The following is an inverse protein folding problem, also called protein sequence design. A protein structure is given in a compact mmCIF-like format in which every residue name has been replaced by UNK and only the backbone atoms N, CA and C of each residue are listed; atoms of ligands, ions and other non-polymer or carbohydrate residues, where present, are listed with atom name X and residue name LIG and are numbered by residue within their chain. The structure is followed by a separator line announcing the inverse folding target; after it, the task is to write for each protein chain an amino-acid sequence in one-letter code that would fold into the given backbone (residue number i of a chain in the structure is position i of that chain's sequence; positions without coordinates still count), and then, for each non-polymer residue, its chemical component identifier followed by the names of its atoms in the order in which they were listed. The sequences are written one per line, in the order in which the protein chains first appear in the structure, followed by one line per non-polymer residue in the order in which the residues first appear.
data_IF_709573700869
#
_entry.id   IF_709573700869
#
_cell.length_a   1.000
_cell.length_b   1.000
_cell.length_c   1.000
_cell.angle_alpha   90.00
_cell.angle_beta   90.00
_cell.angle_gamma   90.00
#
_symmetry.space_group_name_H-M   'P 1'
#
loop_
_entity.id
_entity.type
_entity.pdbx_description
1 polymer ?
#
# COMPACT_ATOMS: atom_id res chain seq x y z
N UNK A 1 -2.96 -8.47 24.59
CA UNK A 1 -2.89 -7.57 23.26
C UNK A 1 -1.07 -7.83 22.53
N UNK A 2 -1.31 -7.71 21.31
CA UNK A 2 -0.15 -7.65 20.79
C UNK A 2 0.84 -6.39 20.81
N UNK A 3 2.35 -6.61 20.82
CA UNK A 3 3.08 -5.03 20.27
C UNK A 3 3.32 -5.05 18.91
N UNK A 4 3.57 -3.91 18.85
CA UNK A 4 4.13 -3.61 16.75
C UNK A 4 5.24 -2.56 16.98
N UNK A 5 6.34 -2.51 16.83
CA UNK A 5 6.80 -1.83 16.70
C UNK A 5 8.04 -1.70 14.61
N UNK A 6 8.71 -0.65 14.22
CA UNK A 6 9.39 -0.78 13.19
C UNK A 6 10.57 -1.08 14.06
N UNK A 7 11.92 -1.64 13.57
CA UNK A 7 13.12 -1.99 13.53
C UNK A 7 14.19 -2.55 12.11
N UNK A 8 15.02 -2.13 12.43
CA UNK A 8 15.76 -2.15 11.67
C UNK A 8 17.06 -3.27 11.77
N UNK A 9 16.79 -4.18 10.45
CA UNK A 9 17.04 -5.51 10.40
C UNK A 9 18.15 -5.86 9.56
N UNK A 10 19.25 -6.77 9.55
CA UNK A 10 20.01 -7.25 8.60
C UNK A 10 19.29 -8.64 7.62
N UNK A 11 18.89 -7.96 6.79
CA UNK A 11 18.48 -8.96 5.92
C UNK A 11 19.74 -10.48 5.70
N UNK A 12 19.04 -11.29 5.27
CA UNK A 12 20.12 -12.15 4.03
C UNK A 12 21.04 -12.35 3.12
N UNK A 13 20.77 -10.91 2.51
CA UNK A 13 21.40 -10.09 1.49
C UNK A 13 22.48 -9.73 1.92
N UNK A 14 22.74 -9.13 3.35
CA UNK A 14 23.21 -8.23 4.28
C UNK A 14 22.94 -6.70 4.37
N UNK A 15 22.03 -6.77 4.11
CA UNK A 15 21.10 -5.08 3.45
C UNK A 15 20.69 -5.05 4.86
N UNK A 16 20.52 -3.55 5.19
CA UNK A 16 19.71 -2.76 6.53
C UNK A 16 18.46 -3.05 5.63
N UNK A 17 17.06 -3.21 6.35
CA UNK A 17 15.92 -3.18 6.07
C UNK A 17 14.77 -3.01 7.45
N UNK A 18 14.07 -1.84 7.36
CA UNK A 18 13.06 -2.24 8.13
C UNK A 18 11.94 -3.27 8.51
N UNK A 19 11.66 -2.98 9.23
CA UNK A 19 10.82 -4.72 9.42
C UNK A 19 9.95 -4.03 10.71
N UNK A 20 8.33 -4.47 10.28
CA UNK A 20 7.41 -4.77 11.45
C UNK A 20 8.00 -5.97 12.44
N UNK A 21 8.21 -5.31 13.76
CA UNK A 21 8.12 -6.45 14.74
C UNK A 21 7.14 -6.24 15.30
N UNK A 22 6.79 -7.99 15.88
CA UNK A 22 5.11 -8.23 16.39
C UNK A 22 5.65 -9.15 17.56
N UNK A 23 5.27 -8.53 18.93
CA UNK A 23 5.77 -9.50 19.95
C UNK A 23 7.17 -9.74 20.22
N UNK A 24 8.36 -8.74 19.43
CA UNK A 24 9.72 -8.91 19.85
C UNK A 24 10.01 -9.87 18.37
N UNK A 25 9.10 -10.57 17.94
CA UNK A 25 9.76 -11.44 16.43
C UNK A 25 9.32 -10.30 15.08
N UNK A 26 10.31 -10.44 14.69
CA UNK A 26 10.32 -9.65 13.03
C UNK A 26 9.11 -10.84 12.16
N UNK A 27 8.13 -9.69 11.77
CA UNK A 27 7.12 -10.11 10.35
C UNK A 27 7.30 -11.45 9.47
N UNK A 28 8.76 -10.70 8.31
CA UNK A 28 9.37 -12.10 7.74
C UNK A 28 9.41 -13.77 8.31
N UNK A 29 9.84 -13.26 9.76
CA UNK A 29 9.82 -14.56 9.85
C UNK A 29 8.75 -15.48 10.42
N UNK A 30 7.25 -15.03 10.71
CA UNK A 30 5.80 -15.51 10.64
C UNK A 30 5.55 -15.80 9.15
N UNK A 31 5.55 -15.11 8.32
CA UNK A 31 5.44 -15.47 6.66
C UNK A 31 6.53 -16.59 6.44
N UNK A 32 7.70 -16.57 6.18
CA UNK A 32 8.94 -17.70 6.35
C UNK A 32 8.09 -18.74 6.10
N UNK A 33 7.67 -18.58 8.11
CA UNK A 33 6.73 -20.04 8.70
C UNK A 33 5.36 -20.67 7.99
N UNK A 34 4.76 -19.40 7.74
CA UNK A 34 3.35 -19.70 7.00
C UNK A 34 3.80 -20.18 5.89
N UNK A 35 4.40 -19.83 4.74
CA UNK A 35 4.37 -20.43 4.06
C UNK A 35 5.13 -21.74 3.47
N UNK A 36 6.51 -22.38 4.74
CA UNK A 36 6.54 -23.60 4.87
C UNK A 36 5.52 -24.44 5.11
N UNK A 37 4.87 -24.18 5.91
CA UNK A 37 3.52 -25.04 6.91
C UNK A 37 2.27 -25.13 5.71
N UNK A 38 2.24 -23.91 5.12
CA UNK A 38 1.01 -24.51 3.76
C UNK A 38 1.81 -25.24 2.08
N UNK A 39 2.52 -25.33 2.51
CA UNK A 39 3.31 -26.39 1.06
C UNK A 39 3.16 -25.74 0.07
N UNK A 40 3.09 -24.41 0.41
CA UNK A 40 2.34 -23.41 -1.11
C UNK A 40 3.81 -23.17 -2.01
N UNK A 41 4.69 -24.70 -1.79
CA UNK A 41 6.20 -24.48 -2.84
C UNK A 41 6.90 -23.42 -2.08
N UNK A 42 8.07 -23.61 -2.36
CA UNK A 42 8.96 -22.60 -2.55
C UNK A 42 8.14 -21.14 -3.16
N UNK A 43 7.93 -20.14 -2.51
CA UNK A 43 7.29 -19.29 -3.35
C UNK A 43 7.51 -19.16 -4.43
N UNK A 44 6.47 -19.35 -5.40
CA UNK A 44 6.81 -19.49 -6.76
C UNK A 44 8.28 -18.50 -7.39
N UNK A 45 9.33 -18.96 -7.51
CA UNK A 45 10.54 -18.00 -7.39
C UNK A 45 10.36 -16.59 -6.96
N UNK A 46 9.97 -16.47 -5.43
CA UNK A 46 10.06 -15.03 -5.39
C UNK A 46 11.52 -14.59 -5.77
N UNK A 47 11.13 -13.21 -6.17
CA UNK A 47 12.28 -12.62 -6.95
C UNK A 47 13.25 -11.91 -5.91
N UNK A 48 12.53 -11.99 -4.62
CA UNK A 48 13.24 -11.29 -3.50
C UNK A 48 13.13 -12.56 -2.23
N UNK A 49 14.01 -12.47 -1.38
CA UNK A 49 13.80 -12.87 -0.12
C UNK A 49 12.82 -12.40 0.79
N UNK A 50 12.09 -13.11 1.56
CA UNK A 50 10.40 -12.05 2.09
C UNK A 50 11.23 -10.96 3.20
N UNK A 51 12.69 -11.79 3.96
CA UNK A 51 13.13 -10.32 4.68
C UNK A 51 13.66 -8.97 3.47
N UNK A 52 13.91 -9.11 2.71
CA UNK A 52 14.25 -8.39 1.22
C UNK A 52 12.92 -7.13 1.10
N UNK A 53 11.53 -7.77 1.37
CA UNK A 53 10.30 -7.08 1.49
C UNK A 53 10.83 -5.61 2.16
N UNK A 54 9.54 -4.68 1.41
CA UNK A 54 10.29 -3.45 2.64
C UNK A 54 9.05 -3.00 2.98
N UNK A 55 8.80 -1.95 4.12
CA UNK A 55 7.57 -1.67 5.29
C UNK A 55 7.41 -0.44 4.00
N UNK A 56 6.02 -0.68 3.42
CA UNK A 56 5.17 0.21 2.61
C UNK A 56 5.00 1.87 3.52
N UNK A 57 4.93 1.87 5.02
CA UNK A 57 4.57 2.48 6.03
C UNK A 57 6.05 3.63 5.71
N UNK A 58 5.73 4.04 4.40
CA UNK A 58 6.84 5.41 4.31
C UNK A 58 6.17 6.52 3.60
N UNK A 59 7.82 7.75 3.75
CA UNK A 59 6.83 8.68 2.31
C UNK A 59 8.20 8.16 0.98
N UNK A 60 9.21 7.74 1.20
CA UNK A 60 10.30 6.77 0.49
C UNK A 60 9.54 6.37 -1.13
N UNK A 61 8.57 6.33 -1.62
CA UNK A 61 7.94 5.83 -2.99
C UNK A 61 8.74 6.42 -3.69
N UNK A 62 8.74 5.58 -5.08
CA UNK A 62 8.92 5.91 -6.44
C UNK A 62 8.57 7.54 -7.01
N UNK A 63 6.80 7.69 -6.45
CA UNK A 63 6.34 8.42 -7.04
C UNK A 63 5.51 8.89 -5.74
N UNK A 64 5.63 10.53 -5.93
CA UNK A 64 4.30 11.21 -4.68
C UNK A 64 3.37 10.92 -4.60
N UNK A 65 2.68 10.29 -5.99
CA UNK A 65 0.98 9.64 -5.77
C UNK A 65 0.95 8.79 -5.20
N UNK A 66 1.99 7.66 -5.10
CA UNK A 66 1.77 6.43 -4.52
C UNK A 66 2.03 6.90 -2.75
N UNK A 67 3.11 7.88 -2.08
CA UNK A 67 3.07 7.93 -0.64
C UNK A 67 1.88 8.99 -0.64
N UNK A 68 0.95 9.28 -1.33
CA UNK A 68 -0.13 9.84 -1.16
C UNK A 68 -1.33 9.31 -1.08
N UNK A 69 -1.01 8.20 -1.92
CA UNK A 69 -1.94 7.12 -1.55
C UNK A 69 -1.76 6.48 -0.04
N UNK A 70 -0.49 5.79 0.12
CA UNK A 70 -0.39 4.84 1.48
C UNK A 70 -0.64 5.69 2.54
N UNK A 71 -0.64 7.17 2.76
CA UNK A 71 -1.01 8.33 3.62
C UNK A 71 -2.74 7.98 3.75
N UNK A 72 -3.14 8.78 2.69
CA UNK A 72 -4.89 8.12 2.18
C UNK A 72 -5.20 6.66 2.97
N UNK A 73 -5.09 5.60 2.47
CA UNK A 73 -5.11 4.77 3.28
C UNK A 73 -4.64 4.38 5.06
N UNK A 74 -4.02 4.92 5.47
CA UNK A 74 -3.42 5.02 6.61
C UNK A 74 -4.68 5.47 7.45
N UNK A 75 -5.40 6.94 7.21
CA UNK A 75 -6.50 6.90 7.89
C UNK A 75 -7.91 6.30 7.50
N UNK A 76 -7.80 5.62 6.81
CA UNK A 76 -8.59 4.46 7.27
C UNK A 76 -9.32 3.88 8.34
N UNK A 77 -10.85 3.22 8.45
CA UNK A 77 -10.83 2.50 9.92
C UNK A 77 -10.53 1.17 9.37
N UNK A 78 -10.97 0.97 8.36
CA UNK A 78 -11.20 -0.43 7.78
C UNK A 78 -10.69 -0.79 6.28
N UNK A 79 -10.02 -1.53 6.11
CA UNK A 79 -9.05 -1.93 4.71
C UNK A 79 -8.34 -3.35 4.86
N UNK A 80 -7.99 -3.42 3.21
CA UNK A 80 -7.06 -4.36 3.05
C UNK A 80 -5.70 -3.24 3.15
N UNK A 81 -4.72 -3.18 4.12
CA UNK A 81 -3.65 -2.49 4.02
C UNK A 81 -2.37 -2.90 3.69
N UNK A 82 -2.05 -2.31 2.34
CA UNK A 82 -0.78 -2.87 2.20
C UNK A 82 0.09 -2.42 3.08
N UNK A 83 1.70 -3.68 3.38
CA UNK A 83 2.27 -3.35 4.56
C UNK A 83 3.77 -4.00 4.24
N UNK A 84 3.84 -4.68 3.26
CA UNK A 84 5.12 -4.76 2.66
C UNK A 84 5.09 -5.08 0.87
N UNK A 85 5.80 -4.31 0.70
CA UNK A 85 6.37 -4.30 -0.89
C UNK A 85 7.43 -5.02 -1.30
N UNK A 86 7.71 -5.24 -2.80
CA UNK A 86 9.17 -5.10 -3.28
C UNK A 86 9.90 -4.05 -3.42
N UNK A 87 11.30 -4.58 -2.45
CA UNK A 87 11.93 -3.09 -2.71
C UNK A 87 12.73 -2.75 -4.00
N UNK A 88 12.22 -3.35 -5.50
CA UNK A 88 13.40 -3.15 -6.58
C UNK A 88 12.03 -2.28 -6.96
N UNK A 89 11.08 -2.14 -7.02
CA UNK A 89 9.92 -1.23 -7.16
C UNK A 89 9.18 -1.02 -6.47
N UNK A 90 9.13 0.31 -5.74
CA UNK A 90 8.52 1.13 -4.89
C UNK A 90 7.40 2.01 -5.07
N UNK A 91 6.52 1.37 -5.91
CA UNK A 91 5.25 1.57 -6.73
C UNK A 91 4.03 1.09 -6.75
N UNK A 92 4.30 -0.23 -5.64
CA UNK A 92 3.00 -1.33 -5.46
C UNK A 92 2.69 -2.54 -7.15
N UNK A 93 3.44 -2.12 -8.03
CA UNK A 93 2.85 -2.86 -8.99
C UNK A 93 3.46 -4.48 -9.21
N UNK A 94 4.51 -4.64 -7.99
CA UNK A 94 5.56 -6.58 -8.20
C UNK A 94 4.55 -6.90 -6.76
N UNK A 95 5.40 -6.88 -5.78
CA UNK A 95 4.85 -8.04 -4.79
C UNK A 95 3.83 -7.02 -3.64
N UNK A 96 3.34 -7.22 -3.50
CA UNK A 96 2.23 -6.56 -2.00
C UNK A 96 1.51 -7.76 -1.33
N UNK A 97 1.89 -7.13 -0.34
CA UNK A 97 1.21 -7.94 0.83
C UNK A 97 0.47 -7.38 1.77
N UNK A 98 -0.43 -7.18 2.25
CA UNK A 98 -1.92 -6.87 3.03
C UNK A 98 -2.22 -7.39 3.96
N UNK A 99 -2.47 -6.55 5.18
CA UNK A 99 -3.24 -7.46 6.19
C UNK A 99 -4.65 -6.68 6.39
N UNK A 100 -5.88 -7.81 6.85
CA UNK A 100 -7.41 -7.09 6.59
C UNK A 100 -7.24 -6.09 8.29
N UNK A 101 -7.33 -4.87 7.97
CA UNK A 101 -6.74 -3.78 9.41
C UNK A 101 -8.23 -3.71 9.76
N UNK A 102 -8.83 -3.83 10.72
CA UNK A 102 -9.94 -3.37 11.52
C UNK A 102 -9.06 -2.28 13.01
N UNK A 103 -9.79 -1.38 12.32
CA UNK A 103 -9.19 -0.46 13.65
C UNK A 103 -10.74 0.25 14.50
N UNK A 104 -10.83 0.35 16.10
CA UNK A 104 -11.77 0.62 16.57
C UNK A 104 -11.63 1.57 17.63
N UNK A 105 -12.35 2.20 18.50
CA UNK A 105 -11.87 3.06 19.59
C UNK A 105 -10.47 2.75 20.03
N UNK A 106 -10.59 1.57 20.97
CA UNK A 106 -9.84 0.96 21.46
C UNK A 106 -8.15 0.09 21.10
N UNK A 107 -8.53 -0.36 19.89
CA UNK A 107 -8.20 -1.32 19.63
C UNK A 107 -7.81 -1.24 17.97
N UNK A 108 -7.01 -1.38 17.28
CA UNK A 108 -6.49 -1.89 15.84
C UNK A 108 -6.42 -3.95 15.72
N UNK A 109 -7.11 -3.78 15.01
CA UNK A 109 -7.15 -5.80 14.15
C UNK A 109 -6.31 -5.61 13.21
N UNK A 110 -5.45 -6.85 13.50
CA UNK A 110 -5.12 -7.01 12.06
C UNK A 110 -5.28 -8.94 11.92
N UNK A 111 -6.52 -9.54 11.08
CA UNK A 111 -7.30 -10.20 11.28
C UNK A 111 -6.24 -11.65 10.01
N UNK A 112 -5.87 -10.95 8.84
CA UNK A 112 -5.19 -12.01 8.17
C UNK A 112 -4.22 -11.62 7.56
N UNK A 113 -3.23 -12.15 7.10
CA UNK A 113 -2.32 -11.68 5.79
C UNK A 113 -2.18 -12.43 4.92
N UNK A 114 -2.34 -11.49 3.34
CA UNK A 114 -2.72 -12.16 2.08
C UNK A 114 -1.43 -11.53 0.96
N UNK A 115 -1.12 -11.89 0.18
CA UNK A 115 -0.71 -11.18 -1.37
C UNK A 115 -1.41 -10.98 -2.30
N UNK A 116 -1.57 -9.92 -2.46
CA UNK A 116 -2.22 -9.13 -3.76
C UNK A 116 -2.04 -9.73 -5.30
N UNK A 117 -2.77 -10.75 -5.87
CA UNK A 117 -2.51 -11.07 -7.22
C UNK A 117 -2.82 -10.01 -8.31
N UNK A 118 -2.05 -9.24 -8.91
CA UNK A 118 -1.67 -8.38 -9.93
C UNK A 118 -2.35 -8.94 -11.07
N UNK A 119 -2.62 -10.34 -11.80
CA UNK A 119 -2.94 -10.83 -12.60
C UNK A 119 -4.36 -10.33 -13.03
N UNK A 120 -5.25 -9.89 -12.41
CA UNK A 120 -6.13 -9.61 -12.69
C UNK A 120 -6.10 -7.83 -12.87
N UNK A 121 -5.34 -7.33 -12.65
CA UNK A 121 -4.70 -5.94 -12.88
C UNK A 121 -4.71 -5.46 -14.15
N UNK A 122 -5.59 -4.01 -14.66
CA UNK A 122 -5.73 -3.87 -16.11
C UNK A 122 -5.15 -2.39 -16.15
N UNK A 123 -4.03 -2.74 -17.00
CA UNK A 123 -3.62 -0.88 -17.05
C UNK A 123 -4.25 -0.28 -17.87
N UNK A 124 -5.49 -0.62 -19.32
CA UNK A 124 -6.15 0.23 -19.94
C UNK A 124 -7.39 0.40 -18.73
N UNK A 125 -7.86 -0.35 -17.99
CA UNK A 125 -8.36 0.11 -17.19
C UNK A 125 -8.00 1.50 -16.15
N UNK A 126 -7.08 0.84 -15.82
CA UNK A 126 -6.77 1.63 -14.59
C UNK A 126 -6.20 3.26 -15.31
N UNK A 127 -5.83 3.22 -16.44
CA UNK A 127 -5.92 5.34 -17.07
C UNK A 127 -7.56 5.42 -17.28
N UNK A 128 -8.48 4.78 -16.77
CA UNK A 128 -9.56 5.69 -17.17
C UNK A 128 -10.29 6.02 -15.75
N UNK A 129 -9.55 5.65 -14.67
CA UNK A 129 -9.90 5.34 -13.54
C UNK A 129 -8.53 7.28 -13.07
N UNK A 130 -8.05 7.48 -13.52
CA UNK A 130 -7.04 8.75 -13.74
C UNK A 130 -8.14 10.02 -13.56
N UNK A 131 -7.56 11.05 -14.14
CA UNK A 131 -7.76 12.30 -14.18
C UNK A 131 -9.40 12.31 -14.88
N UNK A 132 -9.54 11.48 -15.68
CA UNK A 132 -10.78 11.42 -16.56
C UNK A 132 -11.92 11.04 -15.72
N UNK A 133 -11.82 10.32 -14.68
CA UNK A 133 -13.30 9.89 -14.06
C UNK A 133 -13.47 10.88 -13.19
N UNK A 134 -14.28 11.56 -13.96
CA UNK A 134 -15.04 12.78 -13.72
C UNK A 134 -15.98 12.80 -12.28
N UNK A 135 -16.47 11.69 -11.98
CA UNK A 135 -17.49 11.21 -11.43
C UNK A 135 -17.13 11.14 -9.94
N UNK A 136 -15.80 11.02 -9.65
CA UNK A 136 -15.57 11.30 -8.57
C UNK A 136 -14.57 12.46 -7.97
N UNK A 137 -14.82 13.21 -8.64
CA UNK A 137 -14.44 14.89 -8.69
C UNK A 137 -15.67 15.66 -6.92
N UNK A 138 -14.83 16.62 -6.30
CA UNK A 138 -15.18 17.31 -6.27
C UNK A 138 -15.77 18.73 -6.68
N UNK A 139 -16.03 19.63 -5.48
CA UNK A 139 -16.15 21.11 -5.98
C UNK A 139 -15.04 21.90 -6.66
N UNK A 140 -13.93 21.46 -5.73
CA UNK A 140 -12.33 21.64 -5.81
C UNK A 140 -12.09 21.30 -7.21
N UNK A 141 -11.86 20.15 -7.16
CA UNK A 141 -11.28 19.20 -8.28
C UNK A 141 -11.85 20.06 -9.89
N UNK A 142 -13.06 20.30 -9.77
CA UNK A 142 -13.84 21.00 -11.07
C UNK A 142 -13.38 22.42 -10.95
N UNK A 143 -12.59 23.26 -10.22
CA UNK A 143 -11.73 24.06 -10.03
C UNK A 143 -10.57 24.04 -10.59
N UNK A 144 -10.05 23.04 -10.47
CA UNK A 144 -8.70 22.69 -10.31
C UNK A 144 -8.41 22.23 -11.89
N UNK A 145 -9.04 21.21 -12.15
CA UNK A 145 -8.62 19.83 -13.13
C UNK A 145 -10.00 19.70 -14.99
N UNK A 146 -10.90 21.27 -14.31
CA UNK A 146 -11.99 20.81 -15.91
C UNK A 146 -11.29 21.00 -17.12
N UNK A 147 -9.81 21.96 -17.00
CA UNK A 147 -8.94 21.69 -18.44
C UNK A 147 -8.61 19.91 -18.83
N UNK A 148 -8.57 19.09 -17.94
CA UNK A 148 -7.82 18.00 -17.59
C UNK A 148 -9.68 16.72 -18.00
N UNK A 149 -10.65 17.17 -17.82
CA UNK A 149 -11.49 16.66 -17.19
C UNK A 149 -11.65 16.65 -19.13
N UNK A 150 -12.77 15.20 -19.24
CA UNK A 150 -12.93 13.89 -20.47
C UNK A 150 -11.81 14.37 -21.78
N UNK A 151 -10.82 14.22 -21.12
CA UNK A 151 -9.47 14.53 -22.19
C UNK A 151 -9.44 13.06 -22.42
N UNK A 152 -9.22 12.44 -23.99
CA UNK A 152 -9.57 10.91 -24.01
C UNK A 152 -7.76 10.19 -23.89
N UNK A 153 -8.13 8.99 -22.78
CA UNK A 153 -6.66 8.49 -22.31
C UNK A 153 -6.01 7.87 -23.62
N UNK A 154 -5.14 7.83 -23.51
CA UNK A 154 -3.91 7.64 -24.12
C UNK A 154 -3.64 8.83 -25.46
N UNK A 155 -4.70 9.75 -25.61
CA UNK A 155 -4.36 10.98 -26.83
C UNK A 155 -3.42 11.93 -26.04
N UNK A 156 -2.92 12.62 -27.49
CA UNK A 156 -1.70 13.59 -27.04
C UNK A 156 -1.83 14.80 -25.72
N UNK A 157 -3.07 15.10 -26.05
CA UNK A 157 -3.08 16.30 -24.79
C UNK A 157 -3.39 15.49 -23.79
N UNK A 158 -4.22 14.32 -23.11
CA UNK A 158 -3.67 13.59 -21.88
C UNK A 158 -2.65 13.63 -21.74
N UNK A 159 -1.31 12.82 -22.74
CA UNK A 159 -0.10 12.62 -22.49
C UNK A 159 0.66 13.66 -21.97
N UNK A 160 0.02 14.78 -22.66
CA UNK A 160 0.72 16.16 -21.99
C UNK A 160 0.34 16.61 -20.85
N UNK A 161 -0.94 16.44 -20.57
CA UNK A 161 -1.28 16.83 -19.56
C UNK A 161 -0.63 15.82 -17.89
N UNK A 162 -0.68 14.38 -18.23
CA UNK A 162 0.58 13.66 -17.17
C UNK A 162 1.49 13.93 -16.80
N UNK A 163 2.10 14.18 -18.21
CA UNK A 163 3.76 14.55 -17.91
C UNK A 163 3.79 15.91 -17.18
N UNK A 164 2.78 16.58 -16.90
CA UNK A 164 3.37 17.53 -15.91
C UNK A 164 2.43 17.75 -14.39
N UNK A 165 1.44 16.42 -14.49
CA UNK A 165 0.97 16.33 -13.30
C UNK A 165 0.76 15.25 -12.37
N UNK A 166 1.35 14.42 -12.63
CA UNK A 166 1.96 12.75 -12.79
C UNK A 166 1.41 12.36 -11.49
N UNK A 167 2.21 12.94 -10.41
CA UNK A 167 1.14 12.46 -8.73
C UNK A 167 -0.04 13.02 -8.72
N UNK A 168 -0.81 13.42 -9.39
CA UNK A 168 -2.19 13.29 -9.03
C UNK A 168 -2.85 12.64 -10.05
N UNK A 169 -2.47 12.60 -11.63
CA UNK A 169 -2.84 11.36 -12.22
C UNK A 169 -3.21 9.61 -11.49
N UNK A 170 -1.86 9.70 -10.94
CA UNK A 170 -1.19 8.16 -10.34
C UNK A 170 -2.04 7.93 -9.09
N UNK A 171 -1.68 9.46 -8.17
CA UNK A 171 -3.15 9.50 -6.69
C UNK A 171 -4.18 8.66 -6.82
N UNK A 172 -5.10 9.11 -8.18
CA UNK A 172 -6.69 9.57 -8.67
C UNK A 172 -6.49 7.52 -8.75
N UNK A 173 -6.02 7.20 -9.81
CA UNK A 173 -5.86 5.72 -10.24
C UNK A 173 -5.82 4.60 -9.11
N UNK A 174 -4.77 5.21 -8.17
CA UNK A 174 -4.71 4.21 -6.84
C UNK A 174 -5.56 4.23 -6.19
N UNK A 175 -6.46 5.88 -5.38
CA UNK A 175 -7.88 5.71 -4.81
C UNK A 175 -8.71 5.34 -5.99
N UNK A 176 -9.11 5.03 -7.16
CA UNK A 176 -10.18 4.76 -8.10
C UNK A 176 -10.39 3.34 -8.19
N UNK A 177 -9.04 2.47 -8.63
CA UNK A 177 -8.78 1.25 -9.10
C UNK A 177 -7.87 0.20 -8.10
N UNK A 178 -6.86 0.88 -7.82
CA UNK A 178 -5.58 -0.03 -6.64
C UNK A 178 -6.54 -0.42 -5.51
N UNK A 179 -7.20 0.48 -5.02
CA UNK A 179 -8.06 0.71 -4.02
C UNK A 179 -8.64 -0.64 -3.49
N UNK A 180 -9.75 -0.59 -5.13
CA UNK A 180 -10.93 -1.10 -5.05
C UNK A 180 -10.20 -2.96 -5.48
N UNK A 181 -9.39 -3.03 -6.15
CA UNK A 181 -8.33 -4.12 -5.92
C UNK A 181 -7.97 -4.76 -5.09
N UNK A 182 -7.43 -3.74 -4.18
CA UNK A 182 -7.20 -4.59 -2.87
C UNK A 182 -8.05 -4.56 -2.04
N UNK A 183 -9.46 -4.45 -1.75
CA UNK A 183 -10.51 -4.26 -1.29
C UNK A 183 -11.18 -5.65 -1.31
N UNK A 184 -11.16 -6.25 -2.75
CA UNK A 184 -11.87 -7.34 -2.90
C UNK A 184 -11.01 -9.03 -2.52
N UNK A 185 -11.33 -9.43 -1.55
CA UNK A 185 -11.06 -10.94 -0.99
C UNK A 185 -10.42 -11.81 -2.37
N UNK A 186 -11.40 -11.46 -3.50
CA UNK A 186 -10.82 -12.56 -5.08
C UNK A 186 -9.77 -12.32 -5.00
N UNK A 187 -9.20 -11.09 -4.93
CA UNK A 187 -7.73 -10.95 -5.45
C UNK A 187 -6.66 -10.95 -4.50
N UNK A 188 -6.94 -11.03 -3.24
CA UNK A 188 -6.05 -11.90 -2.26
C UNK A 188 -5.82 -13.34 -2.18
N UNK A 189 -4.54 -13.68 -2.19
CA UNK A 189 -4.13 -15.19 -1.83
C UNK A 189 -3.97 -14.93 0.02
N UNK A 190 -4.85 -15.90 0.44
CA UNK A 190 -4.97 -15.23 1.62
C UNK A 190 -3.60 -16.49 2.29
N UNK A 191 -2.77 -15.62 3.20
CA UNK A 191 -1.79 -16.77 3.56
C UNK A 191 -1.92 -17.21 4.77
N UNK A 192 -2.50 -16.28 6.09
CA UNK A 192 -2.69 -17.08 7.48
C UNK A 192 -3.78 -15.37 8.47
N UNK A 193 -4.76 -16.54 9.51
CA UNK A 193 -5.50 -15.51 10.12
C UNK A 193 -4.67 -15.69 11.55
N UNK A 194 -4.19 -14.90 11.59
CA UNK A 194 -3.33 -14.05 12.85
C UNK A 194 -3.98 -13.59 13.97
N UNK A 195 -5.62 -12.72 13.79
CA UNK A 195 -6.08 -12.01 14.61
C UNK A 195 -5.22 -11.24 15.65
N UNK A 196 -3.97 -10.52 15.50
CA UNK A 196 -3.43 -9.75 16.25
C UNK A 196 -3.90 -8.94 16.49
N UNK A 197 -4.41 -8.29 17.83
CA UNK A 197 -4.52 -6.79 18.39
C UNK A 197 -4.08 -5.99 19.05
N UNK A 198 -3.77 -4.82 18.56
CA UNK A 198 -2.73 -4.06 19.29
C UNK A 198 -3.85 -2.88 19.67
N UNK A 199 -2.89 -1.78 20.50
CA UNK A 199 -3.55 -0.92 21.56
C UNK A 199 -3.70 -0.03 20.49
N UNK A 200 -4.68 0.94 20.04
CA UNK A 200 -5.08 1.97 19.18
C UNK A 200 -3.92 3.32 19.20
N UNK A 201 -3.89 3.75 20.48
CA UNK A 201 -2.99 4.65 21.25
C UNK A 201 -1.50 4.65 20.39
N UNK A 202 -1.03 3.11 20.79
CA UNK A 202 0.36 2.98 20.45
C UNK A 202 0.66 2.58 18.89
N UNK A 203 -0.33 2.11 18.11
CA UNK A 203 -0.30 1.82 16.77
C UNK A 203 -0.16 3.04 16.37
N UNK A 204 -0.99 4.17 16.55
CA UNK A 204 -1.45 5.47 16.09
C UNK A 204 0.50 6.41 16.17
N UNK A 205 0.63 6.17 17.22
CA UNK A 205 2.15 6.26 17.73
C UNK A 205 3.17 6.10 16.85
N UNK A 206 3.27 4.87 16.32
CA UNK A 206 3.74 4.07 15.26
C UNK A 206 3.37 4.67 14.01
N UNK A 207 2.72 4.53 12.98
CA UNK A 207 2.10 5.26 12.25
C UNK A 207 2.90 6.49 11.84
N UNK A 208 2.67 7.66 12.70
CA UNK A 208 2.56 8.88 13.04
C UNK A 208 4.40 8.88 13.28
N UNK A 209 5.55 8.09 13.55
CA UNK A 209 6.15 8.13 13.06
C UNK A 209 7.05 7.77 11.84
N UNK A 210 6.43 7.05 11.20
CA UNK A 210 6.74 6.49 9.83
C UNK A 210 6.30 8.34 9.06
N UNK A 211 5.71 8.98 9.31
CA UNK A 211 5.62 9.93 8.37
C UNK A 211 5.22 11.13 9.18
N UNK A 212 6.93 11.69 9.10
CA UNK A 212 7.04 13.08 10.37
C UNK A 212 5.93 14.46 9.55
N UNK A 213 5.80 14.86 10.38
CA UNK A 213 4.70 16.07 9.84
C UNK A 213 4.92 17.16 8.85
N UNK A 214 6.11 17.50 8.66
CA UNK A 214 6.93 18.01 7.44
C UNK A 214 6.05 17.32 6.15
N UNK A 215 6.09 15.91 6.20
CA UNK A 215 4.88 15.57 5.31
C UNK A 215 3.71 15.37 5.09
N UNK A 216 3.13 16.04 6.04
CA UNK A 216 1.86 16.36 6.09
C UNK A 216 1.23 17.42 5.37
N UNK A 217 2.21 18.45 5.55
CA UNK A 217 1.68 20.38 5.67
C UNK A 217 1.76 20.79 4.12
N UNK A 218 2.26 19.62 2.84
CA UNK A 218 2.27 19.56 1.50
C UNK A 218 0.79 19.93 0.54
N UNK A 219 -0.16 20.01 0.89
CA UNK A 219 -1.61 20.55 0.82
C UNK A 219 -1.16 22.13 0.97
N UNK A 220 -0.45 22.45 0.13
CA UNK A 220 -0.93 24.13 -0.41
C UNK A 220 -1.12 23.85 -1.74
#
# INVERSE_FOLDING_TARGET
MNTIELKKIITSQKCENDSFVIDGKPLYEYLTKWYEELRLGQIQKLLAHVDDLVVTWTASFDNDGDARFMRWLLEKEKLNLPILSCPDDLDFSCIVIVAEVEKTVDHVYWKRIGKVNHSIEKLEEEKEHGIVLVDTYSDEDWKKYADAAFMRVNSAEWRGWISTHWSEELFRRRINYTYHCYQDDRNIDWIYDCDWCFDRIEYELLVSSCYPRWCMDNNG
#
